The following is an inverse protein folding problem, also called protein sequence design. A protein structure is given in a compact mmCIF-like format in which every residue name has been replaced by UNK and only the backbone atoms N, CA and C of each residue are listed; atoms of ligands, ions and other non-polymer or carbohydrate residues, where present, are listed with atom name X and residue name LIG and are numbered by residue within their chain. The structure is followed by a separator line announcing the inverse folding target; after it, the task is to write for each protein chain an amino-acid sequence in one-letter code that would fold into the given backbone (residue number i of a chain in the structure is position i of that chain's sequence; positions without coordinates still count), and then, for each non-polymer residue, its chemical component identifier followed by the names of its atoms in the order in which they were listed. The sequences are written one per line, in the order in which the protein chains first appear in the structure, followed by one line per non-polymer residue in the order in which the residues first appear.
data_IF_466128568195
#
_entry.id   IF_466128568195
#
_cell.length_a   1.000
_cell.length_b   1.000
_cell.length_c   1.000
_cell.angle_alpha   90.00
_cell.angle_beta   90.00
_cell.angle_gamma   90.00
#
_symmetry.space_group_name_H-M   'P 1'
#
loop_
_entity.id
_entity.type
_entity.pdbx_description
1 polymer ?
#
# COMPACT_ATOMS: atom_id res chain seq x y z
N UNK A 1 14.87 -13.01 -19.98
CA UNK A 1 15.20 -11.14 -19.78
C UNK A 1 15.91 -11.25 -18.59
N UNK A 2 17.00 -10.35 -19.04
CA UNK A 2 18.51 -10.33 -19.06
C UNK A 2 18.16 -9.20 -17.37
N UNK A 3 18.91 -8.86 -16.58
CA UNK A 3 19.01 -7.77 -15.44
C UNK A 3 18.99 -6.55 -15.93
N UNK A 4 19.51 -6.26 -16.94
CA UNK A 4 19.23 -4.58 -17.28
C UNK A 4 17.72 -4.44 -18.15
N UNK A 5 17.30 -5.73 -18.73
CA UNK A 5 15.91 -5.44 -19.17
C UNK A 5 14.75 -5.11 -18.66
N UNK A 6 15.06 -6.21 -17.09
CA UNK A 6 14.08 -6.07 -15.91
C UNK A 6 14.01 -4.61 -15.65
N UNK A 7 14.92 -3.58 -15.12
CA UNK A 7 15.36 -2.59 -14.91
C UNK A 7 14.59 -2.24 -15.45
N UNK A 8 15.22 -2.02 -17.14
CA UNK A 8 14.51 -1.20 -17.78
C UNK A 8 12.90 -1.38 -18.64
N UNK A 9 12.27 -1.98 -17.89
CA UNK A 9 10.94 -2.51 -17.91
C UNK A 9 10.19 -2.38 -16.65
N UNK A 10 10.70 -2.19 -15.57
CA UNK A 10 10.40 -1.45 -14.23
C UNK A 10 10.19 -0.21 -14.05
N UNK A 11 10.89 0.60 -15.02
CA UNK A 11 11.01 2.01 -15.23
C UNK A 11 10.07 2.23 -15.34
N UNK A 12 9.55 1.74 -16.65
CA UNK A 12 8.07 2.09 -17.13
C UNK A 12 7.17 2.36 -16.40
N UNK A 13 7.22 1.77 -15.11
CA UNK A 13 6.23 2.06 -13.79
C UNK A 13 5.99 3.88 -13.37
N UNK A 14 7.21 4.71 -13.94
CA UNK A 14 7.20 5.86 -13.09
C UNK A 14 7.19 6.50 -13.91
N UNK A 15 6.29 7.84 -14.07
CA UNK A 15 6.03 8.25 -15.04
C UNK A 15 6.43 9.65 -15.22
N UNK A 16 7.56 10.25 -14.02
CA UNK A 16 8.07 11.25 -14.22
C UNK A 16 9.81 10.76 -14.81
N UNK A 17 10.26 11.32 -15.53
CA UNK A 17 11.34 11.20 -15.89
C UNK A 17 12.93 10.60 -15.08
N UNK A 18 12.66 12.07 -13.87
CA UNK A 18 13.98 11.87 -12.98
C UNK A 18 13.47 10.35 -12.42
N UNK A 19 12.60 10.23 -11.96
CA UNK A 19 12.14 8.81 -11.10
C UNK A 19 12.48 7.25 -12.08
N UNK A 20 12.23 7.80 -13.40
CA UNK A 20 12.75 7.00 -14.58
C UNK A 20 14.18 6.85 -14.31
N UNK A 21 15.14 7.75 -14.47
CA UNK A 21 16.76 7.70 -14.68
C UNK A 21 16.57 6.82 -13.22
N UNK A 22 16.39 7.92 -11.96
CA UNK A 22 16.54 6.94 -10.61
C UNK A 22 16.97 5.57 -10.77
N UNK A 23 15.74 4.65 -11.17
CA UNK A 23 15.90 3.54 -11.67
C UNK A 23 16.75 3.04 -12.34
N UNK A 24 16.66 3.82 -13.54
CA UNK A 24 17.71 2.88 -14.59
C UNK A 24 18.90 3.13 -14.60
N UNK A 25 19.55 4.04 -13.13
CA UNK A 25 21.18 4.32 -12.80
C UNK A 25 21.35 3.53 -11.89
N UNK A 26 20.54 2.42 -11.29
CA UNK A 26 20.25 1.06 -10.58
C UNK A 26 21.17 -0.03 -11.14
N UNK A 27 20.61 -0.15 -12.32
CA UNK A 27 21.45 -0.86 -13.15
C UNK A 27 23.01 -0.63 -13.49
N UNK A 28 23.35 0.16 -13.91
CA UNK A 28 24.64 1.13 -13.90
C UNK A 28 25.91 0.89 -12.54
N UNK A 29 24.99 0.84 -11.42
CA UNK A 29 25.48 1.08 -10.07
C UNK A 29 25.90 -0.43 -9.37
N UNK A 30 24.71 -1.16 -10.03
CA UNK A 30 25.14 -2.80 -9.44
C UNK A 30 26.45 -3.46 -10.58
N UNK A 31 26.04 -2.96 -11.90
CA UNK A 31 27.07 -3.62 -12.77
C UNK A 31 28.72 -2.97 -12.20
N UNK A 32 28.43 -1.58 -12.18
CA UNK A 32 30.03 -1.22 -11.99
C UNK A 32 30.63 -1.42 -10.61
N UNK A 33 29.82 -2.08 -9.63
CA UNK A 33 29.97 -2.16 -7.76
C UNK A 33 30.38 -3.99 -7.68
N UNK A 34 31.38 -4.53 -7.59
CA UNK A 34 31.36 -5.44 -6.41
C UNK A 34 30.95 -5.49 -5.44
N UNK A 35 31.55 -4.05 -4.54
CA UNK A 35 30.89 -3.61 -2.79
C UNK A 35 30.06 -2.89 -2.41
N UNK A 36 29.60 -2.40 -3.44
CA UNK A 36 28.20 -1.68 -2.83
C UNK A 36 26.95 -2.33 -2.46
N UNK A 37 26.64 -2.97 -1.71
CA UNK A 37 24.62 -3.51 -1.34
C UNK A 37 23.90 -2.32 -1.59
N UNK A 38 23.53 -2.21 -2.62
CA UNK A 38 22.11 -1.39 -2.23
C UNK A 38 20.94 -2.01 -1.32
N UNK A 39 21.08 -0.98 -0.87
CA UNK A 39 19.92 -1.37 0.57
C UNK A 39 18.82 -0.80 -0.14
N UNK A 40 17.46 -2.01 -0.06
CA UNK A 40 16.37 -1.33 -0.05
C UNK A 40 15.47 -2.03 0.97
N UNK A 41 14.69 -1.07 1.52
CA UNK A 41 13.63 -1.27 3.02
C UNK A 41 12.34 -1.52 1.97
N UNK A 42 11.32 -2.52 2.65
CA UNK A 42 10.09 -2.49 2.74
C UNK A 42 9.47 -2.62 3.44
N UNK A 43 8.50 -2.08 3.93
CA UNK A 43 7.40 -1.65 4.61
C UNK A 43 5.75 -2.87 4.23
N UNK A 44 5.97 -3.70 5.27
CA UNK A 44 4.26 -3.86 4.79
C UNK A 44 3.20 -3.59 5.88
N UNK A 45 2.76 -2.56 5.35
CA UNK A 45 1.53 -2.36 6.20
C UNK A 45 0.59 -3.52 5.84
N UNK A 46 0.03 -3.44 7.08
CA UNK A 46 -0.84 -4.61 6.84
C UNK A 46 -2.51 -4.00 8.05
N UNK A 47 -3.43 -3.81 7.37
CA UNK A 47 -4.28 -3.73 7.73
C UNK A 47 -5.76 -4.50 8.36
N UNK A 48 -5.31 -5.70 7.90
CA UNK A 48 -5.96 -6.77 8.14
C UNK A 48 -5.50 -7.54 10.02
N UNK A 49 -6.67 -7.42 10.84
CA UNK A 49 -6.44 -8.20 12.17
C UNK A 49 -5.66 -9.17 12.36
N UNK A 50 -6.05 -10.08 11.40
CA UNK A 50 -5.05 -11.52 11.20
C UNK A 50 -4.00 -11.75 10.85
N UNK A 51 -2.65 -12.24 11.12
CA UNK A 51 -1.26 -12.79 10.71
C UNK A 51 -1.77 -13.27 9.31
N UNK A 52 -1.62 -12.24 8.28
CA UNK A 52 -1.60 -12.81 6.85
C UNK A 52 0.11 -12.61 6.33
N UNK A 53 0.79 -11.57 6.81
CA UNK A 53 2.26 -11.58 6.66
C UNK A 53 3.05 -12.64 6.32
N UNK A 54 3.34 -12.64 7.65
CA UNK A 54 4.26 -13.84 8.34
C UNK A 54 4.50 -15.11 7.52
N UNK A 55 2.89 -16.02 7.30
CA UNK A 55 3.08 -16.93 6.09
C UNK A 55 3.69 -16.11 4.36
N UNK A 56 3.51 -15.18 4.10
CA UNK A 56 3.90 -14.31 2.65
C UNK A 56 5.40 -14.72 2.82
N UNK A 57 5.96 -13.76 3.99
CA UNK A 57 7.11 -14.13 4.76
C UNK A 57 8.31 -15.40 4.37
N UNK A 58 7.29 -16.22 4.68
CA UNK A 58 7.91 -17.73 5.20
C UNK A 58 7.98 -18.12 3.43
N UNK A 59 6.95 -17.75 2.76
CA UNK A 59 7.18 -18.31 1.03
C UNK A 59 8.17 -17.54 0.88
N UNK A 60 8.24 -16.49 0.53
CA UNK A 60 9.17 -15.72 -0.24
C UNK A 60 10.91 -16.00 0.76
N UNK A 61 10.83 -16.42 1.46
CA UNK A 61 12.08 -17.08 2.74
C UNK A 61 13.27 -16.07 2.05
N UNK A 62 14.29 -16.48 1.61
CA UNK A 62 15.51 -15.77 1.80
C UNK A 62 15.59 -14.27 0.69
N UNK A 63 14.48 -14.07 0.09
CA UNK A 63 14.15 -13.03 -0.94
C UNK A 63 13.68 -12.24 -0.45
N UNK A 64 12.86 -11.99 0.81
CA UNK A 64 12.20 -11.15 1.46
C UNK A 64 14.06 -10.94 2.26
N UNK A 65 14.43 -9.68 1.81
CA UNK A 65 15.44 -8.89 2.40
C UNK A 65 15.05 -7.84 3.16
N UNK A 66 15.74 -7.00 4.31
CA UNK A 66 15.31 -5.71 4.77
C UNK A 66 14.07 -5.67 4.73
N UNK A 67 13.03 -5.75 5.44
CA UNK A 67 11.60 -5.33 5.92
C UNK A 67 11.18 -5.08 7.37
N UNK A 68 10.39 -4.57 7.25
CA UNK A 68 9.38 -4.32 8.67
C UNK A 68 7.80 -4.16 8.51
N UNK A 69 6.97 -4.85 9.42
CA UNK A 69 5.78 -5.36 9.29
C UNK A 69 5.21 -3.73 10.33
N UNK A 70 4.20 -3.54 9.55
CA UNK A 70 3.68 -2.48 10.43
C UNK A 70 2.03 -2.60 10.84
N UNK A 71 1.05 -3.23 11.61
CA UNK A 71 -0.17 -3.87 11.72
C UNK A 71 -1.16 -2.59 12.24
N UNK A 72 -1.48 -1.71 10.85
CA UNK A 72 -1.55 -0.64 11.23
C UNK A 72 -3.01 -0.17 12.52
N UNK A 73 -3.87 -1.21 12.33
CA UNK A 73 -4.91 -1.69 13.33
C UNK A 73 -4.73 -2.76 14.40
N UNK A 74 -3.23 -3.05 14.45
CA UNK A 74 -2.98 -4.24 15.56
C UNK A 74 -3.45 -5.48 15.20
N UNK A 75 -3.69 -6.71 16.18
CA UNK A 75 -3.97 -7.82 16.05
C UNK A 75 -5.34 -7.97 16.81
N UNK A 76 -5.63 -9.09 17.11
CA UNK A 76 -7.11 -9.58 17.33
C UNK A 76 -6.86 -9.06 19.16
N UNK A 77 -5.89 -8.75 19.84
CA UNK A 77 -5.51 -8.19 21.22
C UNK A 77 -5.51 -6.69 21.47
N UNK A 78 -5.61 -6.02 20.75
CA UNK A 78 -5.40 -4.88 20.64
C UNK A 78 -5.61 -4.36 19.13
N UNK A 79 -7.09 -3.97 18.93
CA UNK A 79 -8.09 -4.14 17.37
C UNK A 79 -7.58 -2.43 17.85
N UNK A 80 -7.39 -1.54 16.49
CA UNK A 80 -7.84 -0.18 16.44
C UNK A 80 -9.25 0.00 15.58
N UNK A 81 -10.58 -0.47 16.37
CA UNK A 81 -11.79 -1.02 15.74
C UNK A 81 -12.41 1.02 15.81
N UNK A 82 -13.17 1.33 14.45
CA UNK A 82 -13.86 2.55 14.50
C UNK A 82 -13.87 3.04 12.80
N UNK A 83 -14.65 3.92 12.69
CA UNK A 83 -14.46 4.89 11.59
C UNK A 83 -13.08 5.20 11.25
N UNK A 84 -12.99 5.92 9.65
CA UNK A 84 -11.45 6.34 9.46
C UNK A 84 -11.99 7.04 8.30
N UNK A 85 -13.02 7.88 8.12
CA UNK A 85 -13.48 8.91 7.14
C UNK A 85 -13.74 9.96 7.89
N UNK A 86 -12.63 10.68 8.36
CA UNK A 86 -13.02 11.72 8.94
C UNK A 86 -12.52 13.11 7.95
N UNK A 87 -12.45 12.87 6.57
CA UNK A 87 -13.13 14.11 5.48
C UNK A 87 -14.06 14.55 5.23
N UNK A 88 -15.21 13.42 5.19
CA UNK A 88 -17.05 13.50 5.05
C UNK A 88 -17.32 14.67 5.40
N UNK A 89 -18.64 14.99 5.61
CA UNK A 89 -19.24 16.37 5.89
C UNK A 89 -20.09 15.90 7.04
N UNK A 90 -20.07 14.89 7.22
CA UNK A 90 -20.80 14.42 8.38
C UNK A 90 -20.29 13.95 9.39
N UNK A 91 -18.69 13.92 9.27
CA UNK A 91 -17.78 13.83 10.44
C UNK A 91 -17.39 15.46 11.35
N UNK A 92 -17.76 16.41 10.33
CA UNK A 92 -18.07 18.19 10.71
C UNK A 92 -19.18 18.00 11.72
N UNK A 93 -20.24 17.63 10.99
CA UNK A 93 -21.26 17.92 11.84
C UNK A 93 -21.66 17.15 13.09
N UNK A 94 -21.06 15.77 13.28
CA UNK A 94 -20.38 15.25 14.80
C UNK A 94 -19.17 16.64 15.75
N UNK A 95 -18.18 16.54 15.23
CA UNK A 95 -17.15 17.64 15.43
C UNK A 95 -18.24 18.62 16.36
N UNK A 96 -18.51 19.72 14.78
CA UNK A 96 -19.49 20.65 15.76
C UNK A 96 -20.37 20.28 17.00
N UNK A 97 -21.08 19.01 17.45
CA UNK A 97 -21.74 18.79 18.42
C UNK A 97 -21.25 18.99 19.93
N UNK A 98 -19.53 19.14 19.92
CA UNK A 98 -18.87 19.66 21.17
C UNK A 98 -18.55 18.34 22.52
N UNK A 99 -19.18 17.33 21.45
CA UNK A 99 -19.47 16.25 22.70
C UNK A 99 -18.26 14.92 22.89
N UNK A 100 -17.04 14.86 23.12
CA UNK A 100 -15.97 14.02 22.63
C UNK A 100 -16.81 12.40 23.01
N UNK A 101 -18.08 11.90 23.48
CA UNK A 101 -18.32 10.51 23.37
C UNK A 101 -18.96 10.20 21.80
N UNK A 102 -19.40 11.33 20.99
CA UNK A 102 -19.53 10.93 19.51
C UNK A 102 -17.99 10.94 18.94
N UNK A 103 -16.86 11.51 19.25
CA UNK A 103 -15.62 11.34 18.30
C UNK A 103 -15.23 9.93 19.49
N UNK A 104 -15.49 9.32 20.38
CA UNK A 104 -14.44 7.96 20.72
C UNK A 104 -14.64 6.66 20.11
N UNK A 105 -15.07 6.35 18.61
CA UNK A 105 -15.00 5.70 18.16
C UNK A 105 -14.23 5.87 16.43
N UNK A 106 -13.92 6.96 16.50
CA UNK A 106 -13.17 7.17 15.26
C UNK A 106 -11.69 6.88 15.58
N UNK A 107 -10.74 6.34 14.18
CA UNK A 107 -9.66 5.50 14.80
C UNK A 107 -8.31 6.24 14.53
N UNK A 108 -8.53 7.52 14.00
CA UNK A 108 -7.53 8.98 14.53
C UNK A 108 -7.17 9.09 15.98
N UNK A 109 -8.40 9.06 16.56
CA UNK A 109 -7.84 9.28 18.21
C UNK A 109 -6.99 8.03 18.72
N UNK A 110 -7.30 6.82 18.59
CA UNK A 110 -6.72 6.04 18.65
C UNK A 110 -5.44 5.50 17.64
N UNK A 111 -4.89 6.12 16.90
CA UNK A 111 -3.93 6.11 16.23
C UNK A 111 -2.72 6.77 17.18
N UNK A 112 -3.18 8.16 17.66
CA UNK A 112 -2.52 8.26 18.73
C UNK A 112 -2.13 7.57 19.95
N UNK A 113 -2.77 6.52 20.31
CA UNK A 113 -2.60 6.01 21.29
C UNK A 113 -1.47 4.73 21.25
N UNK A 114 -0.65 5.15 20.27
CA UNK A 114 0.40 4.10 20.05
C UNK A 114 1.03 4.54 18.71
N UNK A 115 2.70 3.93 18.64
CA UNK A 115 3.42 4.60 17.83
C UNK A 115 3.32 3.98 16.37
N UNK A 116 2.51 3.39 16.26
CA UNK A 116 2.15 2.49 14.46
C UNK A 116 2.08 3.69 13.74
N UNK A 117 1.07 4.61 13.89
CA UNK A 117 0.90 5.70 12.74
C UNK A 117 2.31 6.68 12.55
N UNK A 118 2.69 6.89 13.24
CA UNK A 118 4.13 7.55 13.68
C UNK A 118 5.13 6.96 12.71
N UNK A 119 5.31 5.48 13.23
CA UNK A 119 5.99 4.81 12.31
C UNK A 119 6.48 5.03 11.00
N UNK A 120 4.32 4.91 10.77
CA UNK A 120 4.80 4.86 9.33
C UNK A 120 4.84 6.57 8.48
N UNK A 121 4.60 7.25 9.68
CA UNK A 121 4.77 8.59 8.47
C UNK A 121 6.42 8.87 8.85
N UNK A 122 6.99 8.32 9.69
CA UNK A 122 8.57 8.31 9.56
C UNK A 122 9.59 8.00 8.22
N UNK A 123 8.39 6.70 7.92
CA UNK A 123 9.16 5.83 7.00
C UNK A 123 8.64 6.42 5.60
N UNK A 124 7.68 6.99 5.39
CA UNK A 124 6.88 7.60 4.19
C UNK A 124 7.93 8.88 3.90
N UNK A 125 8.47 9.47 5.14
CA UNK A 125 9.26 10.91 4.70
C UNK A 125 11.11 10.59 4.56
N UNK A 126 11.46 9.27 5.23
CA UNK A 126 12.63 9.23 5.06
C UNK A 126 13.18 8.88 3.68
N UNK A 127 12.57 8.82 2.61
CA UNK A 127 12.99 8.67 0.85
C UNK A 127 11.51 8.28 0.19
N UNK A 128 12.37 8.61 -0.49
CA UNK A 128 11.35 8.01 -2.29
C UNK A 128 10.61 6.76 -2.35
N UNK A 129 9.43 6.46 -2.34
CA UNK A 129 9.10 5.15 -2.32
C UNK A 129 8.00 4.97 -3.28
N UNK A 130 8.04 3.42 -3.50
CA UNK A 130 6.63 2.79 -4.29
C UNK A 130 5.82 2.29 -3.75
N UNK A 131 4.12 2.33 -3.67
CA UNK A 131 3.27 1.57 -3.40
C UNK A 131 2.75 0.10 -4.02
N UNK A 132 3.06 -1.13 -3.61
CA UNK A 132 2.22 -2.22 -3.68
C UNK A 132 1.15 -2.76 -3.31
N UNK A 133 -0.50 -2.39 -4.30
CA UNK A 133 -1.57 -2.35 -3.47
C UNK A 133 -1.83 -3.78 -3.95
N UNK A 134 -1.94 -4.99 -2.70
CA UNK A 134 -2.07 -6.16 -2.52
C UNK A 134 -3.62 -5.98 -1.65
N UNK A 135 -4.94 -6.61 -2.47
CA UNK A 135 -5.90 -6.30 -2.34
C UNK A 135 -6.87 -5.25 -2.72
N UNK A 136 -8.32 -5.83 -2.28
CA UNK A 136 -9.32 -4.41 -2.74
C UNK A 136 -10.02 -4.30 -1.74
N UNK A 137 -9.29 -3.88 -0.38
CA UNK A 137 -10.24 -3.26 0.64
C UNK A 137 -9.39 -1.61 0.62
N UNK A 138 -9.08 -1.05 -0.34
CA UNK A 138 -8.79 -0.02 0.13
C UNK A 138 -10.12 1.18 -0.35
N UNK A 139 -11.42 0.98 -0.30
CA UNK A 139 -12.61 1.37 -0.53
C UNK A 139 -12.92 2.12 0.49
N UNK A 140 -13.09 2.09 1.62
CA UNK A 140 -13.66 2.72 3.31
C UNK A 140 -13.04 2.74 3.73
N UNK A 141 -11.52 1.90 4.11
CA UNK A 141 -10.82 2.12 5.16
C UNK A 141 -9.97 3.96 5.36
N UNK A 142 -10.02 3.70 6.17
CA UNK A 142 -8.87 5.33 6.74
C UNK A 142 -8.12 5.93 5.33
N UNK A 143 -9.57 6.98 5.16
CA UNK A 143 -9.23 7.59 4.50
C UNK A 143 -8.02 9.06 4.35
N UNK A 144 -8.41 8.97 5.53
CA UNK A 144 -6.95 10.22 5.97
C UNK A 144 -5.62 9.98 5.62
N UNK A 145 -5.29 8.57 6.25
CA UNK A 145 -4.08 7.72 6.21
C UNK A 145 -3.74 7.36 4.64
N UNK A 146 -5.11 6.72 3.58
CA UNK A 146 -4.59 6.60 2.30
C UNK A 146 -4.54 7.60 1.34
N UNK A 147 -5.03 8.70 1.74
CA UNK A 147 -4.75 9.70 1.11
C UNK A 147 -3.55 10.63 1.44
N UNK A 148 -3.08 10.60 2.82
CA UNK A 148 -1.68 11.16 3.05
C UNK A 148 -0.24 10.01 2.65
N UNK A 149 -0.92 8.59 2.48
CA UNK A 149 0.36 7.84 2.24
C UNK A 149 0.63 8.25 0.24
N UNK A 150 -1.21 8.30 0.10
CA UNK A 150 -0.97 8.46 -1.87
C UNK A 150 -0.22 10.00 -2.48
N UNK A 151 -0.73 10.74 -1.99
CA UNK A 151 -0.55 12.10 -1.97
C UNK A 151 0.82 12.67 -1.37
N UNK A 152 1.77 11.84 -0.51
CA UNK A 152 3.34 12.12 -0.10
C UNK A 152 3.71 12.39 -1.05
N UNK A 153 4.89 13.45 -1.41
CA UNK A 153 5.31 14.10 -2.03
C UNK A 153 6.56 13.04 -2.53
N UNK A 154 6.98 12.06 -1.75
CA UNK A 154 8.15 10.53 -2.09
C UNK A 154 7.35 9.75 -2.53
N UNK A 155 5.83 9.74 -2.74
CA UNK A 155 5.37 8.86 -3.09
C UNK A 155 5.15 8.98 -4.70
N UNK A 156 6.32 8.15 -5.48
CA UNK A 156 6.45 7.70 -6.99
C UNK A 156 5.98 7.42 -7.77
N UNK A 157 4.85 6.23 -7.65
CA UNK A 157 4.12 5.25 -8.20
C UNK A 157 3.54 4.47 -7.26
N UNK A 158 2.66 3.90 -8.15
CA UNK A 158 1.05 2.79 -7.68
C UNK A 158 0.57 1.56 -8.12
N UNK A 159 1.40 0.72 -7.96
CA UNK A 159 1.38 -0.44 -8.61
C UNK A 159 -0.04 -1.25 -7.98
N UNK A 160 -0.76 -1.61 -8.76
CA UNK A 160 -2.28 -2.60 -8.51
C UNK A 160 -1.84 -3.92 -8.87
N UNK A 161 -1.81 -4.85 -7.59
CA UNK A 161 -1.92 -6.55 -8.34
C UNK A 161 -3.64 -7.07 -7.60
N UNK A 162 -4.07 -6.94 -9.41
CA UNK A 162 -4.99 -7.05 -8.74
C UNK A 162 -5.97 -8.62 -9.33
N UNK A 163 -6.79 -8.85 -8.85
CA UNK A 163 -7.72 -10.30 -8.86
C UNK A 163 -8.64 -10.56 -10.50
N UNK A 164 -7.66 -11.52 -10.86
CA UNK A 164 -8.51 -12.27 -12.62
C UNK A 164 -9.60 -13.30 -11.80
N UNK A 165 -10.86 -13.25 -12.41
CA UNK A 165 -11.61 -13.99 -12.27
C UNK A 165 -11.62 -15.10 -13.38
N UNK A 166 -12.27 -16.24 -12.99
CA UNK A 166 -12.58 -17.16 -13.95
C UNK A 166 -13.38 -16.98 -15.28
N UNK A 167 -14.20 -16.24 -15.01
CA UNK A 167 -15.11 -15.64 -16.46
C UNK A 167 -14.10 -14.66 -16.94
N UNK A 168 -12.45 -14.62 -16.90
CA UNK A 168 -11.49 -13.87 -17.52
C UNK A 168 -12.06 -11.47 -17.28
N UNK A 169 -12.68 -11.23 -16.19
CA UNK A 169 -12.97 -9.81 -15.73
C UNK A 169 -11.47 -10.49 -14.76
N UNK A 170 -11.88 -8.84 -14.60
CA UNK A 170 -11.37 -8.45 -13.32
C UNK A 170 -11.15 -7.40 -12.11
N UNK A 171 -10.67 -6.89 -11.58
CA UNK A 171 -10.28 -5.99 -10.25
C UNK A 171 -9.92 -4.95 -10.54
N UNK A 172 -9.03 -4.89 -11.50
CA UNK A 172 -8.12 -3.70 -11.68
C UNK A 172 -8.96 -1.97 -11.56
N UNK A 173 -9.88 -2.22 -12.13
CA UNK A 173 -10.65 -0.43 -12.36
C UNK A 173 -11.65 -0.19 -11.19
N UNK A 174 -11.64 -1.52 -10.60
CA UNK A 174 -12.56 -0.90 -9.01
C UNK A 174 -11.56 -0.80 -8.35
N UNK A 175 -10.62 -1.33 -8.13
CA UNK A 175 -9.55 -1.01 -7.06
C UNK A 175 -8.90 0.52 -7.46
N UNK A 176 -8.71 0.81 -8.84
CA UNK A 176 -8.43 2.45 -9.22
C UNK A 176 -9.60 3.05 -8.81
N UNK A 177 -11.24 3.21 -8.75
CA UNK A 177 -11.49 3.39 -8.30
C UNK A 177 -11.75 3.95 -6.75
N UNK A 178 -11.25 2.84 -6.19
CA UNK A 178 -11.51 2.89 -4.56
C UNK A 178 -10.34 4.09 -4.43
N UNK A 179 -9.52 3.83 -5.05
CA UNK A 179 -7.66 4.75 -4.52
C UNK A 179 -8.31 6.16 -5.33
N UNK A 180 -9.19 6.53 -6.16
CA UNK A 180 -9.55 8.17 -6.21
C UNK A 180 -10.06 8.46 -5.46
N UNK A 181 -10.62 7.54 -4.63
CA UNK A 181 -11.54 8.43 -3.64
C UNK A 181 -10.68 9.15 -2.92
N UNK A 182 -9.65 8.74 -2.21
CA UNK A 182 -8.54 9.08 -1.83
C UNK A 182 -7.24 10.39 -2.19
N UNK A 183 -7.53 10.63 -3.55
CA UNK A 183 -6.55 11.57 -4.01
C UNK A 183 -7.85 12.74 -3.89
N UNK A 184 -6.66 13.95 -3.68
CA UNK A 184 -7.86 15.47 -4.30
C UNK A 184 -7.14 16.09 -5.77
N UNK A 185 -5.66 15.96 -5.98
CA UNK A 185 -5.19 16.23 -6.46
C UNK A 185 -5.15 14.55 -7.80
N UNK A 186 -6.38 14.90 -8.82
CA UNK A 186 -6.46 14.09 -10.04
C UNK A 186 -5.51 13.93 -10.54
N UNK A 187 -4.52 15.25 -11.26
CA UNK A 187 -3.86 15.28 -12.12
C UNK A 187 -2.16 14.33 -11.23
N UNK A 188 -2.10 14.53 -10.39
CA UNK A 188 -0.61 13.59 -9.39
C UNK A 188 -1.61 12.12 -9.51
N UNK A 189 -3.07 11.58 -9.09
CA UNK A 189 -3.09 10.64 -9.46
C UNK A 189 -2.80 9.73 -11.01
N UNK A 190 -3.45 10.25 -11.46
CA UNK A 190 -3.31 9.63 -12.53
C UNK A 190 -1.99 9.64 -13.52
N UNK A 191 -0.73 10.35 -12.63
CA UNK A 191 1.03 10.43 -12.87
C UNK A 191 1.29 9.02 -12.07
N UNK A 192 0.84 8.46 -10.73
CA UNK A 192 0.91 7.87 -9.92
C UNK A 192 0.91 6.41 -10.40
N UNK A 193 -0.67 6.36 -10.45
CA UNK A 193 -1.37 4.85 -10.89
C UNK A 193 -0.52 4.44 -12.20
N UNK A 194 -0.10 3.58 -12.04
CA UNK A 194 0.92 2.27 -12.96
C UNK A 194 0.06 1.59 -13.64
N UNK A 195 -0.14 1.88 -14.91
CA UNK A 195 -0.70 1.55 -15.96
C UNK A 195 -1.24 -0.36 -15.97
N UNK A 196 -2.61 -0.84 -16.35
CA UNK A 196 -2.95 -2.35 -16.19
C UNK A 196 -2.12 -3.26 -16.95
N UNK A 197 -1.32 -2.66 -18.14
CA UNK A 197 -0.35 -3.31 -18.73
C UNK A 197 1.08 -3.75 -17.78
N UNK A 198 1.37 -3.19 -17.02
CA UNK A 198 2.53 -2.78 -16.77
C UNK A 198 2.28 -3.47 -14.85
N UNK A 199 0.69 -3.83 -14.69
CA UNK A 199 0.20 -4.48 -13.32
C UNK A 199 0.28 -6.00 -13.88
N UNK A 200 0.06 -6.82 -12.32
CA UNK A 200 0.03 -8.32 -12.76
C UNK A 200 -1.40 -8.66 -11.60
N UNK A 201 -2.14 -9.65 -12.29
CA UNK A 201 -2.60 -10.62 -11.36
C UNK A 201 -2.08 -11.05 -10.39
N UNK A 202 -3.02 -10.90 -8.85
CA UNK A 202 -2.77 -11.95 -8.04
C UNK A 202 -3.02 -13.16 -7.52
N UNK A 203 -2.89 -14.17 -7.72
CA UNK A 203 -4.10 -15.24 -7.91
C UNK A 203 -4.56 -15.49 -6.29
N UNK A 204 -5.83 -16.00 -6.23
CA UNK A 204 -6.18 -16.25 -5.04
C UNK A 204 -6.70 -17.52 -4.74
N UNK A 205 -5.48 -18.52 -4.91
CA UNK A 205 -5.56 -19.87 -4.92
C UNK A 205 -5.37 -20.74 -3.93
N UNK A 206 -5.06 -19.99 -3.14
CA UNK A 206 -5.04 -20.32 -1.96
C UNK A 206 -6.55 -20.20 -0.59
N UNK A 207 -7.28 -21.20 -1.28
CA UNK A 207 -8.91 -20.80 -0.69
C UNK A 207 -8.92 -22.04 0.17
N UNK A 208 -8.89 -21.75 1.65
CA UNK A 208 -9.62 -22.51 2.61
C UNK A 208 -10.27 -23.62 2.05
N UNK A 209 -10.18 -25.14 1.65
CA UNK A 209 -10.73 -25.66 1.41
C UNK A 209 -12.48 -25.81 2.27
N UNK A 210 -13.40 -25.77 1.49
CA UNK A 210 -14.56 -25.75 2.27
C UNK A 210 -14.75 -26.90 2.49
N UNK A 211 -14.82 -26.91 4.04
CA UNK A 211 -15.47 -28.44 4.78
C UNK A 211 -16.75 -29.11 4.65
N UNK A 212 -16.91 -30.13 3.76
CA UNK A 212 -18.26 -30.30 3.42
C UNK A 212 -18.96 -30.88 4.69
N UNK A 213 -19.82 -30.42 5.23
CA UNK A 213 -20.34 -30.89 6.34
C UNK A 213 -20.85 -32.06 5.64
N UNK A 214 -20.45 -33.46 6.01
CA UNK A 214 -21.60 -34.56 6.05
C UNK A 214 -22.79 -34.80 6.56
#
# INVERSE_FOLDING_TARGET
MNFKEKIENYSKEFSFSDDKNDVLSISDTLIKSTKNKITYSSLFLDFNYTSTIPFYIKELGNRAADYSINKIHGDLNNMVFGFGDEIDEDYKLIENLDDNEYLKFFKSFKYFQNSKYNKLLQYIDSGKFQIFVLGHSCGLSDRVMLNTIFEHKNCRSIKIYYHQREDGSDNYSDVVKNISRHFKDKPSMRRKIVSKELSSSLPQNVRFKKIEKN
#
